data_IF_720055571874
#
_entry.id   IF_720055571874
#
_cell.length_a   1.000
_cell.length_b   1.000
_cell.length_c   1.000
_cell.angle_alpha   90.00
_cell.angle_beta   90.00
_cell.angle_gamma   90.00
#
_symmetry.space_group_name_H-M   'P 1'
#
loop_
_entity.id
_entity.type
_entity.pdbx_description
1 polymer ?
#
# COMPACT_ATOMS: atom_id res chain seq x y z
N UNK A 1 9.80 5.27 -2.53
CA UNK A 1 9.15 5.97 -3.03
C UNK A 1 8.46 7.00 -2.41
N UNK A 2 7.91 8.13 -3.13
CA UNK A 2 7.22 9.39 -2.71
C UNK A 2 6.27 9.21 -2.17
N UNK A 3 5.49 9.94 -1.12
CA UNK A 3 3.89 9.76 -0.91
C UNK A 3 3.21 10.04 -2.01
N UNK A 4 3.05 10.81 -2.85
CA UNK A 4 2.16 10.95 -3.99
C UNK A 4 2.26 9.79 -4.42
N UNK A 5 3.53 8.47 -5.27
CA UNK A 5 3.54 7.71 -6.00
C UNK A 5 3.00 6.69 -5.32
N UNK A 6 3.17 6.06 -3.98
CA UNK A 6 2.55 5.55 -2.84
C UNK A 6 0.79 5.59 -2.91
N UNK A 7 0.21 6.67 -3.12
CA UNK A 7 -1.22 6.98 -2.87
C UNK A 7 -1.52 6.56 -4.31
N UNK A 8 -0.74 7.33 -5.32
CA UNK A 8 -1.83 6.24 -6.37
C UNK A 8 -1.11 4.75 -6.98
N UNK A 9 -0.68 3.71 -6.32
CA UNK A 9 0.02 2.68 -6.17
C UNK A 9 -1.60 2.21 -5.37
N UNK A 10 -1.78 2.62 -4.22
CA UNK A 10 -2.54 2.22 -3.62
C UNK A 10 -4.20 2.68 -4.55
N UNK A 11 -4.17 3.48 -4.86
CA UNK A 11 -5.52 3.89 -5.65
C UNK A 11 -5.44 2.64 -6.68
N UNK A 12 -4.57 2.25 -7.23
CA UNK A 12 -4.81 1.17 -8.42
C UNK A 12 -4.94 -0.13 -7.84
N UNK A 13 -4.35 -0.38 -7.34
CA UNK A 13 -4.75 -1.54 -5.68
C UNK A 13 -6.24 -1.64 -5.82
N UNK A 14 -6.62 -0.41 -4.95
CA UNK A 14 -8.07 -0.50 -4.70
C UNK A 14 -8.75 -0.96 -5.64
N UNK A 15 -8.32 -0.26 -6.60
CA UNK A 15 -9.47 -0.18 -7.77
C UNK A 15 -9.53 -1.52 -8.70
N UNK A 16 -8.80 -2.37 -8.30
CA UNK A 16 -8.40 -3.92 -9.28
C UNK A 16 -8.06 -3.42 -10.71
N UNK A 17 -7.67 -2.08 -10.96
CA UNK A 17 -7.26 -1.91 -12.60
C UNK A 17 -6.11 -2.92 -12.74
N UNK A 18 -6.60 -3.66 -14.05
CA UNK A 18 -5.40 -4.53 -14.81
C UNK A 18 -5.98 -5.67 -14.70
N UNK A 19 -5.20 -6.92 -14.97
CA UNK A 19 -4.98 -8.23 -15.17
C UNK A 19 -4.77 -8.70 -13.49
N UNK A 20 -4.85 -9.66 -13.47
CA UNK A 20 -4.62 -10.41 -11.97
C UNK A 20 -3.04 -10.82 -11.58
N UNK A 21 -2.31 -10.77 -12.50
CA UNK A 21 -1.23 -11.03 -13.01
C UNK A 21 -0.27 -9.39 -12.38
N UNK A 22 -0.80 -8.40 -13.17
CA UNK A 22 -0.80 -6.63 -12.64
C UNK A 22 -0.81 -6.97 -11.07
N UNK A 23 -2.28 -7.05 -10.83
CA UNK A 23 -3.06 -7.03 -9.41
C UNK A 23 -1.70 -7.14 -8.57
N UNK A 24 -0.75 -8.73 -9.09
CA UNK A 24 0.19 -9.24 -7.82
C UNK A 24 1.25 -8.48 -8.17
N UNK A 25 1.85 -8.27 -8.96
CA UNK A 25 2.97 -7.48 -9.35
C UNK A 25 3.07 -6.05 -8.60
N UNK A 26 1.11 -5.73 -8.60
CA UNK A 26 1.19 -4.27 -7.75
C UNK A 26 1.38 -3.89 -6.55
N UNK A 27 0.86 -4.84 -5.95
CA UNK A 27 1.15 -5.65 -4.34
C UNK A 27 2.35 -6.27 -3.89
N UNK A 28 2.89 -7.06 -4.64
CA UNK A 28 4.61 -7.41 -4.72
C UNK A 28 5.61 -6.29 -4.63
N UNK A 29 5.29 -5.01 -5.44
CA UNK A 29 5.92 -3.43 -5.38
C UNK A 29 5.52 -3.03 -4.27
N UNK A 30 4.17 -2.90 -3.82
CA UNK A 30 4.11 -2.42 -2.35
C UNK A 30 4.45 -2.99 -0.88
N UNK A 31 4.42 -3.93 -1.11
CA UNK A 31 5.33 -4.86 0.23
C UNK A 31 6.92 -4.61 -0.31
N UNK A 32 7.44 -4.81 -1.35
CA UNK A 32 8.77 -4.12 -1.32
C UNK A 32 9.53 -2.90 -1.04
N UNK A 33 8.45 -2.17 -0.89
CA UNK A 33 8.51 -0.21 -0.99
C UNK A 33 8.41 0.00 0.09
N UNK A 34 7.74 -1.01 1.56
CA UNK A 34 7.50 0.04 2.43
C UNK A 34 8.19 -0.59 3.58
N UNK A 35 8.26 -0.10 4.90
CA UNK A 35 8.60 -0.62 6.13
C UNK A 35 7.48 -1.77 6.92
N UNK A 36 6.08 -1.11 6.69
CA UNK A 36 4.71 -1.35 7.67
C UNK A 36 4.61 -2.68 6.88
N UNK A 37 4.30 -3.65 7.69
CA UNK A 37 4.15 -5.56 7.07
C UNK A 37 2.77 -5.47 6.76
N UNK A 38 2.20 -4.66 7.40
CA UNK A 38 0.40 -4.02 7.38
C UNK A 38 0.07 -3.61 6.17
N UNK A 39 0.94 -2.98 5.38
CA UNK A 39 0.09 -2.12 4.38
C UNK A 39 -0.49 -2.57 3.38
N UNK A 40 -0.46 -3.96 3.30
CA UNK A 40 -1.60 -4.44 2.91
C UNK A 40 -3.10 -4.89 2.89
N UNK A 41 -2.83 -5.24 4.43
CA UNK A 41 -4.53 -5.15 5.05
C UNK A 41 -4.94 -3.83 4.97
N UNK A 42 -4.45 -3.00 5.31
CA UNK A 42 -5.25 -1.83 5.70
C UNK A 42 -5.83 -1.66 3.85
N UNK A 43 -5.53 -1.62 2.86
CA UNK A 43 -5.95 -2.28 1.51
C UNK A 43 -7.07 -2.80 0.81
N UNK A 44 -7.28 -3.92 2.08
CA UNK A 44 -8.20 -5.30 1.86
C UNK A 44 -8.79 -5.14 2.86
N UNK A 45 -8.86 -5.12 4.39
CA UNK A 45 -9.28 -5.34 5.63
C UNK A 45 -10.54 -4.27 5.81
N UNK A 46 -10.15 -2.72 5.06
CA UNK A 46 -10.36 -1.49 5.42
C UNK A 46 -11.21 -0.71 4.92
N UNK A 47 -12.29 0.16 4.39
CA UNK A 47 -12.62 1.33 3.44
C UNK A 47 -12.10 2.24 3.71
N UNK A 48 -10.64 2.64 4.37
CA UNK A 48 -9.97 3.85 4.28
C UNK A 48 -9.82 4.19 2.81
N UNK A 49 -9.23 5.67 2.78
CA UNK A 49 -8.64 6.43 1.70
C UNK A 49 -7.42 6.28 1.40
N UNK A 50 -6.85 6.29 0.22
CA UNK A 50 -5.12 5.99 -0.30
C UNK A 50 -4.60 7.01 0.34
N UNK A 51 -5.29 8.20 0.97
CA UNK A 51 -3.93 9.31 1.34
C UNK A 51 -4.11 8.45 2.97
N UNK A 52 -5.18 8.38 3.80
CA UNK A 52 -4.86 7.58 4.91
C UNK A 52 -4.03 6.59 5.21
N UNK A 53 -3.88 5.61 4.59
CA UNK A 53 -3.41 4.73 4.19
C UNK A 53 -1.85 4.65 3.86
N UNK A 54 -1.35 5.59 3.30
CA UNK A 54 -0.29 6.57 2.48
C UNK A 54 0.52 7.11 3.69
N UNK A 55 -0.15 8.21 4.91
CA UNK A 55 0.48 8.57 5.88
C UNK A 55 0.71 7.41 6.75
N UNK A 56 -0.56 6.52 7.15
CA UNK A 56 -0.06 5.38 7.95
C UNK A 56 0.81 4.34 7.88
N UNK A 57 1.43 3.96 6.48
CA UNK A 57 2.48 3.28 6.31
C UNK A 57 3.79 4.23 6.38
N UNK A 58 3.56 5.24 5.95
CA UNK A 58 4.48 6.13 6.08
C UNK A 58 5.14 6.91 7.81
N UNK A 59 4.35 6.73 8.05
CA UNK A 59 4.49 6.97 9.96
C UNK A 59 4.55 5.57 10.75
N UNK A 60 4.58 4.48 10.18
CA UNK A 60 5.20 3.27 10.58
C UNK A 60 6.51 2.96 11.27
N UNK A 61 6.65 2.81 12.54
CA UNK A 61 8.22 3.06 13.04
C UNK A 61 8.42 1.46 13.96
N UNK A 62 8.70 0.84 13.16
CA UNK A 62 9.05 -0.47 13.84
C UNK A 62 9.52 -0.40 15.38
N UNK A 63 9.09 -1.23 15.83
CA UNK A 63 9.67 -1.52 17.22
C UNK A 63 10.57 -2.45 16.95
N UNK A 64 12.00 -1.93 17.41
CA UNK A 64 13.30 -2.80 17.89
C UNK A 64 13.19 -3.63 19.39
N UNK A 65 13.25 -4.48 19.77
CA UNK A 65 13.54 -5.43 20.70
C UNK A 65 14.26 -5.55 20.89
#
# INVERSE_FOLDING_TARGET
MSRDELIKLILKIQRNEGTEEEADADIELLVNSVLDPEAVDYIFQHEWTAEFIADKIISYAPIVL
#
